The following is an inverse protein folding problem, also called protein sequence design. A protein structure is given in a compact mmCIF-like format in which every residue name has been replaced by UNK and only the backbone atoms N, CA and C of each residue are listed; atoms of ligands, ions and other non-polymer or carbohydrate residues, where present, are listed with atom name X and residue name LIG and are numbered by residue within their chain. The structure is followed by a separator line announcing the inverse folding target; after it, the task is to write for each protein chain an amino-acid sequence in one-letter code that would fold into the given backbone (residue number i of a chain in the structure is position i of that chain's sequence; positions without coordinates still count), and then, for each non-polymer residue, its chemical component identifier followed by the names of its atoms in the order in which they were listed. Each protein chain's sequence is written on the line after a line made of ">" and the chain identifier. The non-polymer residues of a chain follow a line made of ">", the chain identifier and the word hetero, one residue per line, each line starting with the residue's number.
data_IF_092044913862
#
_entry.id   IF_092044913862
#
_cell.length_a   1.000
_cell.length_b   1.000
_cell.length_c   1.000
_cell.angle_alpha   90.00
_cell.angle_beta   90.00
_cell.angle_gamma   90.00
#
_symmetry.space_group_name_H-M   'P 1'
#
loop_
_entity.id
_entity.type
_entity.pdbx_description
1 polymer ?
#
# COMPACT_ATOMS: atom_id res chain seq x y z
N UNK A 1 -23.43 2.67 -14.34
CA UNK A 1 -23.24 2.49 -12.42
C UNK A 1 -21.98 3.63 -12.61
N UNK A 2 -22.66 4.44 -11.69
CA UNK A 2 -22.14 5.81 -11.53
C UNK A 2 -21.06 5.31 -9.87
N UNK A 3 -19.72 5.86 -9.83
CA UNK A 3 -18.80 5.14 -8.77
C UNK A 3 -18.14 6.22 -8.58
N UNK A 4 -18.66 6.73 -7.60
CA UNK A 4 -17.59 7.90 -6.50
C UNK A 4 -16.30 7.11 -5.83
N UNK A 5 -15.54 7.29 -6.31
CA UNK A 5 -14.36 7.13 -4.89
C UNK A 5 -13.73 8.05 -4.22
N UNK A 6 -13.56 8.15 -3.20
CA UNK A 6 -12.90 9.63 -1.98
C UNK A 6 -11.76 9.38 -1.42
N UNK A 7 -11.34 9.62 -1.39
CA UNK A 7 -9.74 9.94 -0.39
C UNK A 7 -9.52 11.43 -0.42
N UNK A 8 -8.87 11.30 0.91
CA UNK A 8 -8.18 12.71 1.50
C UNK A 8 -7.37 13.55 0.46
N UNK A 9 -6.47 13.17 -0.09
CA UNK A 9 -5.29 13.65 -1.01
C UNK A 9 -4.42 13.31 -1.62
N UNK A 10 -4.02 13.20 -2.41
CA UNK A 10 -2.93 12.59 -3.54
C UNK A 10 -1.39 12.58 -3.06
N UNK A 11 -1.17 12.03 -1.83
CA UNK A 11 0.32 12.28 -1.43
C UNK A 11 1.10 11.15 -2.14
N UNK A 12 1.79 10.95 -2.36
CA UNK A 12 3.13 9.60 -2.51
C UNK A 12 2.79 8.39 -2.09
N UNK A 13 2.26 7.87 -1.78
CA UNK A 13 2.00 6.63 -1.38
C UNK A 13 1.04 5.15 -1.92
N UNK A 14 1.15 4.17 -1.02
CA UNK A 14 1.05 3.29 -2.15
C UNK A 14 -0.94 3.22 -2.29
N UNK A 15 -1.39 3.94 -1.57
CA UNK A 15 -3.25 3.58 -1.40
C UNK A 15 -3.39 4.69 -2.06
N UNK A 16 -3.05 5.83 -2.50
CA UNK A 16 -2.80 6.78 -3.38
C UNK A 16 -2.76 6.14 -5.02
N UNK A 17 -2.02 5.74 -5.46
CA UNK A 17 -1.28 5.56 -6.62
C UNK A 17 -2.71 4.26 -6.60
N UNK A 18 -2.74 3.40 -6.19
CA UNK A 18 -3.90 2.17 -6.22
C UNK A 18 -5.35 2.86 -6.70
N UNK A 19 -6.02 3.92 -5.68
CA UNK A 19 -6.57 4.39 -6.35
C UNK A 19 -6.99 5.42 -7.50
N UNK A 20 -6.12 5.85 -7.52
CA UNK A 20 -5.74 6.76 -9.15
C UNK A 20 -5.64 5.31 -10.19
N UNK A 21 -5.07 4.61 -10.04
CA UNK A 21 -5.00 3.42 -11.21
C UNK A 21 -6.56 2.63 -11.20
N UNK A 22 -7.21 2.42 -10.14
CA UNK A 22 -8.67 2.04 -10.05
C UNK A 22 -9.80 3.00 -10.63
N UNK A 23 -9.23 4.23 -10.68
CA UNK A 23 -10.33 4.96 -11.62
C UNK A 23 -9.96 5.80 -12.77
N UNK A 24 -8.73 5.63 -13.36
CA UNK A 24 -7.77 5.24 -14.59
C UNK A 24 -8.32 4.18 -15.48
N UNK A 25 -8.36 3.35 -14.82
CA UNK A 25 -9.16 1.47 -15.17
C UNK A 25 -10.42 1.72 -15.30
N UNK A 26 -11.37 1.97 -14.31
CA UNK A 26 -13.25 2.06 -14.18
C UNK A 26 -13.05 2.93 -15.16
N UNK A 27 -12.74 3.96 -15.58
CA UNK A 27 -13.17 4.73 -17.21
C UNK A 27 -13.22 3.92 -18.08
N UNK A 28 -12.49 3.34 -18.66
CA UNK A 28 -12.59 2.36 -19.82
C UNK A 28 -13.62 1.24 -20.03
N UNK A 29 -14.06 1.03 -18.58
CA UNK A 29 -15.15 0.16 -19.01
C UNK A 29 -16.33 0.80 -19.14
N UNK A 30 -17.07 -0.21 -20.24
CA UNK A 30 -18.42 0.19 -20.93
C UNK A 30 -19.34 0.90 -20.05
N UNK A 31 -19.99 1.98 -19.62
CA UNK A 31 -21.52 2.15 -19.26
C UNK A 31 -21.00 2.58 -17.60
N UNK A 32 -19.64 2.79 -17.29
CA UNK A 32 -19.25 2.98 -15.75
C UNK A 32 -18.89 4.50 -16.10
N UNK A 33 -19.41 5.30 -14.85
CA UNK A 33 -19.01 6.86 -14.89
C UNK A 33 -17.72 6.95 -13.40
N UNK A 34 -16.89 7.22 -13.74
CA UNK A 34 -16.18 7.40 -12.27
C UNK A 34 -16.17 8.85 -12.06
N UNK A 35 -16.44 8.98 -10.73
CA UNK A 35 -15.18 10.36 -10.10
C UNK A 35 -15.05 10.52 -8.91
N UNK A 36 -13.49 11.12 -8.81
CA UNK A 36 -12.80 11.17 -7.59
C UNK A 36 -13.07 12.38 -6.50
N UNK A 37 -13.34 12.31 -5.55
CA UNK A 37 -13.22 13.30 -4.78
C UNK A 37 -12.22 13.39 -3.68
N UNK A 38 -11.04 14.73 -3.79
CA UNK A 38 -10.50 14.79 -2.47
C UNK A 38 -10.51 15.90 -1.85
N UNK A 39 -9.95 15.89 -0.31
CA UNK A 39 -10.56 16.88 0.36
C UNK A 39 -9.45 18.31 0.21
N UNK A 40 -8.31 18.35 -0.75
CA UNK A 40 -7.34 19.46 -0.48
C UNK A 40 -6.51 18.59 -2.07
N UNK A 41 -5.93 20.08 -2.93
CA UNK A 41 -5.95 19.83 -3.84
C UNK A 41 -4.15 19.67 -3.68
N UNK A 42 -3.57 19.03 -2.43
CA UNK A 42 -2.27 17.83 -2.86
C UNK A 42 -2.34 16.85 -3.66
N UNK A 43 -1.39 16.51 -4.76
CA UNK A 43 -1.24 16.19 -6.24
C UNK A 43 -0.03 15.64 -6.07
N UNK A 44 0.58 14.45 -5.41
CA UNK A 44 1.67 14.04 -6.41
C UNK A 44 2.07 13.34 -7.50
N UNK A 45 0.40 13.17 -8.17
CA UNK A 45 0.47 12.23 -9.12
C UNK A 45 -0.51 12.74 -10.81
N UNK A 46 -0.18 14.16 -11.38
CA UNK A 46 -0.20 15.27 -12.06
C UNK A 46 -1.22 14.49 -13.15
N UNK A 47 -0.20 13.82 -13.86
CA UNK A 47 -0.18 12.72 -14.89
C UNK A 47 -1.64 11.93 -14.91
N UNK A 48 -1.55 10.94 -13.69
CA UNK A 48 -2.58 10.17 -13.61
C UNK A 48 -3.86 10.82 -13.27
N UNK A 49 -4.17 12.29 -12.92
CA UNK A 49 -5.57 12.95 -12.56
C UNK A 49 -6.36 13.56 -14.03
N UNK A 50 -5.33 13.79 -14.76
CA UNK A 50 -5.40 14.46 -16.61
C UNK A 50 -6.62 14.09 -16.75
N UNK A 51 -6.95 12.46 -16.72
CA UNK A 51 -8.53 12.00 -17.33
C UNK A 51 -9.42 11.70 -16.69
N UNK A 52 -9.24 12.01 -15.25
CA UNK A 52 -10.00 11.62 -14.41
C UNK A 52 -11.23 12.75 -14.22
N UNK A 53 -12.55 12.80 -13.67
CA UNK A 53 -12.98 13.92 -13.35
C UNK A 53 -13.41 13.28 -11.87
N UNK A 54 -12.15 14.11 -11.58
CA UNK A 54 -11.64 14.51 -10.27
C UNK A 54 -12.05 16.23 -9.89
N UNK A 55 -12.58 15.77 -8.66
CA UNK A 55 -13.05 17.13 -7.68
C UNK A 55 -12.06 17.31 -6.41
N UNK A 56 -12.18 18.73 -6.23
CA UNK A 56 -11.66 18.87 -4.73
C UNK A 56 -12.74 19.38 -4.17
N UNK A 57 -13.47 18.96 -2.75
CA UNK A 57 -14.18 19.16 -2.27
C UNK A 57 -13.62 19.25 -0.79
N UNK A 58 -13.60 20.57 0.12
CA UNK A 58 -12.89 20.77 0.92
C UNK A 58 -14.11 20.26 2.16
N UNK A 59 -13.74 18.87 3.16
CA UNK A 59 -14.47 18.55 4.09
C UNK A 59 -13.89 18.40 5.01
N UNK A 60 -14.14 17.94 6.33
CA UNK A 60 -13.31 18.08 7.39
C UNK A 60 -14.63 17.43 8.28
N UNK A 61 -14.00 16.47 9.48
CA UNK A 61 -15.05 16.19 10.71
C UNK A 61 -13.94 16.68 11.85
N UNK A 62 -14.46 16.98 13.19
CA UNK A 62 -13.68 16.93 14.77
C UNK A 62 -14.57 16.61 15.82
N UNK A 63 -14.07 15.15 16.14
CA UNK A 63 -15.25 14.76 17.37
C UNK A 63 -14.11 15.21 18.50
N UNK A 64 -14.54 14.91 19.51
CA UNK A 64 -14.56 15.51 20.65
C UNK A 64 -15.54 14.76 21.49
N UNK A 65 -14.47 14.26 22.52
CA UNK A 65 -14.78 13.59 23.35
C UNK A 65 -16.19 14.71 25.18
N UNK A 66 -15.48 16.20 24.86
CA UNK A 66 -15.78 16.78 26.13
C UNK A 66 -16.76 18.11 25.36
N UNK A 67 -16.89 18.28 23.82
CA UNK A 67 -17.45 19.47 23.61
C UNK A 67 -18.35 18.67 22.20
N UNK A 68 -19.00 19.30 21.67
CA UNK A 68 -20.04 19.52 20.12
C UNK A 68 -19.32 18.97 19.15
N UNK A 69 -18.87 18.11 18.44
CA UNK A 69 -18.71 17.61 17.37
C UNK A 69 -18.71 19.06 16.18
N UNK A 70 -17.79 18.79 15.23
CA UNK A 70 -17.64 20.15 14.07
C UNK A 70 -17.67 19.38 13.25
N UNK A 71 -18.62 19.16 11.96
CA UNK A 71 -18.30 18.61 10.96
C UNK A 71 -19.10 19.50 10.10
N UNK A 72 -18.01 19.57 9.27
CA UNK A 72 -18.07 20.79 7.56
C UNK A 72 -18.23 20.10 6.52
N UNK A 73 -19.09 19.02 6.43
CA UNK A 73 -19.17 18.09 5.80
C UNK A 73 -20.55 18.59 4.01
N UNK A 74 -20.97 20.01 4.19
CA UNK A 74 -22.04 20.81 3.29
C UNK A 74 -21.81 20.19 2.10
N UNK A 75 -20.70 20.81 1.66
CA UNK A 75 -19.92 20.98 -0.11
C UNK A 75 -19.89 18.85 0.24
N UNK A 76 -19.33 18.30 0.82
CA UNK A 76 -19.77 17.16 0.04
C UNK A 76 -20.37 16.28 0.27
N UNK A 77 -21.81 16.74 0.87
CA UNK A 77 -22.82 16.09 0.77
C UNK A 77 -23.67 16.56 -0.52
N UNK A 78 -23.52 17.84 -0.74
CA UNK A 78 -24.25 18.54 -2.02
C UNK A 78 -23.28 17.37 -2.99
N UNK A 79 -22.31 17.61 -3.29
CA UNK A 79 -21.54 16.80 -4.40
C UNK A 79 -21.73 15.51 -4.54
N UNK A 80 -21.74 14.69 -3.65
CA UNK A 80 -22.47 13.59 -3.34
C UNK A 80 -23.91 13.53 -3.93
N UNK A 81 -25.31 14.47 -3.93
CA UNK A 81 -25.93 14.09 -4.18
C UNK A 81 -26.39 14.83 -6.07
N UNK A 82 -25.50 15.39 -6.27
CA UNK A 82 -25.30 16.16 -7.43
C UNK A 82 -24.89 15.04 -8.10
N UNK A 83 -23.96 14.26 -7.65
CA UNK A 83 -23.16 13.25 -8.73
C UNK A 83 -24.20 11.92 -8.82
N UNK A 84 -25.09 11.82 -7.54
CA UNK A 84 -26.17 11.08 -7.65
C UNK A 84 -25.02 9.24 -7.84
N UNK A 85 -24.66 9.02 -6.81
CA UNK A 85 -23.56 7.79 -7.73
C UNK A 85 -24.43 6.16 -6.63
N UNK A 86 -24.14 4.83 -7.10
CA UNK A 86 -24.48 4.12 -7.38
C UNK A 86 -23.70 3.17 -5.87
N UNK A 87 -22.49 3.60 -6.11
CA UNK A 87 -21.23 3.12 -5.45
C UNK A 87 -20.70 4.42 -4.81
N UNK A 88 -20.53 4.61 -3.72
CA UNK A 88 -19.07 4.88 -2.73
C UNK A 88 -18.48 4.12 -2.26
N UNK A 89 -17.01 4.45 -2.70
CA UNK A 89 -16.11 3.73 -2.35
C UNK A 89 -15.08 4.78 -1.56
N UNK A 90 -14.53 4.44 -0.45
CA UNK A 90 -13.57 5.34 0.30
C UNK A 90 -12.11 4.57 0.86
N UNK A 91 -11.15 5.50 0.72
CA UNK A 91 -10.05 4.73 1.07
C UNK A 91 -9.53 5.97 1.66
N UNK A 92 -8.79 5.04 3.11
CA UNK A 92 -7.86 5.68 4.02
C UNK A 92 -8.95 5.95 5.02
N UNK A 93 -9.12 6.16 6.32
CA UNK A 93 -9.64 6.81 7.26
C UNK A 93 -9.73 7.65 7.66
N UNK A 94 -9.44 9.24 7.50
CA UNK A 94 -9.80 10.26 7.06
C UNK A 94 -10.97 10.46 5.92
N UNK A 95 -10.94 9.74 4.79
CA UNK A 95 -12.26 9.74 3.99
C UNK A 95 -13.29 8.97 4.39
N UNK A 96 -12.90 7.83 4.96
CA UNK A 96 -14.04 6.94 5.74
C UNK A 96 -14.68 8.17 6.75
N UNK A 97 -14.47 8.65 7.62
CA UNK A 97 -14.70 9.21 8.76
C UNK A 97 -15.95 9.99 8.19
N UNK A 98 -14.95 10.97 7.14
CA UNK A 98 -15.99 12.23 6.89
C UNK A 98 -16.88 12.14 6.15
N UNK A 99 -16.36 11.11 4.64
CA UNK A 99 -17.42 10.84 4.12
C UNK A 99 -19.24 10.24 4.53
N UNK A 100 -18.82 9.40 5.63
CA UNK A 100 -20.05 8.47 6.12
C UNK A 100 -20.21 9.98 7.15
N UNK A 101 -20.08 10.59 7.27
CA UNK A 101 -20.81 12.08 7.95
C UNK A 101 -22.13 12.96 7.35
N UNK A 102 -21.61 12.41 5.85
CA UNK A 102 -22.79 12.76 5.26
C UNK A 102 -23.55 11.91 4.57
N UNK A 103 -25.03 11.81 5.03
CA UNK A 103 -26.33 10.90 4.72
C UNK A 103 -26.43 10.62 3.37
N UNK A 104 -26.07 9.26 2.39
CA UNK A 104 -26.85 9.10 1.53
C UNK A 104 -26.20 7.44 1.62
N UNK A 105 -27.77 6.82 1.55
CA UNK A 105 -28.14 5.45 2.14
C UNK A 105 -28.44 4.71 0.62
N UNK A 106 -28.61 5.38 -0.40
CA UNK A 106 -29.34 4.70 -1.68
C UNK A 106 -27.79 4.21 -2.44
N UNK A 107 -26.87 4.46 -1.59
CA UNK A 107 -25.72 4.08 -2.24
C UNK A 107 -25.26 3.18 -1.46
N UNK A 108 -24.66 1.84 -2.28
CA UNK A 108 -23.93 0.90 -2.17
C UNK A 108 -22.03 1.29 -1.29
N UNK A 109 -21.79 1.39 -0.42
CA UNK A 109 -20.48 1.90 0.36
C UNK A 109 -19.78 0.74 0.68
N UNK A 110 -18.39 1.03 -0.04
CA UNK A 110 -17.45 0.21 0.10
C UNK A 110 -16.09 1.21 1.14
N UNK A 111 -15.45 0.24 1.99
CA UNK A 111 -14.61 0.66 2.72
C UNK A 111 -13.04 -0.15 2.13
N UNK A 112 -12.24 0.55 1.67
CA UNK A 112 -10.80 0.03 1.07
C UNK A 112 -10.01 0.04 2.62
N UNK A 113 -9.42 -0.98 2.91
CA UNK A 113 -8.62 -1.04 4.06
C UNK A 113 -7.59 -1.78 3.53
N UNK A 114 -6.72 -0.12 3.20
CA UNK A 114 -5.47 -0.20 3.26
C UNK A 114 -4.22 -0.62 3.87
N UNK A 115 -4.56 -0.33 5.58
CA UNK A 115 -4.17 -0.76 6.83
C UNK A 115 -5.24 -1.58 7.87
N UNK A 116 -4.81 -2.26 9.13
CA UNK A 116 -4.98 -2.40 10.02
C UNK A 116 -5.58 -1.22 11.02
N UNK A 117 -6.49 -0.23 10.73
CA UNK A 117 -6.93 1.18 11.01
C UNK A 117 -7.22 0.75 12.83
N UNK A 118 -6.16 1.72 13.32
CA UNK A 118 -6.10 1.31 14.62
C UNK A 118 -7.08 2.03 15.03
N UNK A 119 -8.21 2.82 14.79
CA UNK A 119 -9.32 2.91 15.61
C UNK A 119 -10.56 1.63 15.46
N UNK A 120 -9.96 0.94 14.97
CA UNK A 120 -10.80 -0.76 15.05
C UNK A 120 -10.77 -1.45 16.17
N UNK A 121 -9.27 -1.13 16.50
CA UNK A 121 -9.06 -1.69 17.80
C UNK A 121 -10.32 -2.42 18.89
N UNK A 122 -9.72 -3.18 20.01
CA UNK A 122 -10.86 -3.67 20.87
C UNK A 122 -10.69 -2.82 22.10
N UNK A 123 -11.53 -2.39 22.25
CA UNK A 123 -11.42 -1.76 23.59
C UNK A 123 -10.88 -3.25 24.65
N UNK A 124 -10.18 -2.64 25.57
CA UNK A 124 -10.24 -2.84 26.98
C UNK A 124 -9.57 -2.01 27.48
N UNK A 125 -9.06 -2.48 29.09
CA UNK A 125 -9.20 -2.09 29.96
C UNK A 125 -8.14 -0.87 30.55
N UNK A 126 -7.31 -1.00 29.85
CA UNK A 126 -5.87 -0.26 29.42
C UNK A 126 -6.61 1.25 28.22
N UNK A 127 -7.71 1.46 27.69
CA UNK A 127 -8.38 2.32 26.80
C UNK A 127 -8.84 3.16 27.78
N UNK A 128 -9.47 2.58 29.20
CA UNK A 128 -9.70 4.09 30.02
C UNK A 128 -9.02 4.98 30.51
N UNK A 129 -7.21 4.49 30.25
CA UNK A 129 -6.23 5.40 31.25
C UNK A 129 -5.57 5.71 29.79
N UNK A 130 -6.03 5.55 28.25
CA UNK A 130 -5.10 6.35 27.41
C UNK A 130 -5.77 7.10 26.67
N UNK A 131 -5.66 8.14 26.44
CA UNK A 131 -6.12 9.45 25.87
C UNK A 131 -6.44 9.36 24.10
N UNK A 132 -5.24 8.76 23.65
CA UNK A 132 -5.52 8.03 22.24
C UNK A 132 -6.13 6.89 21.96
N UNK A 133 -6.36 5.76 22.76
CA UNK A 133 -7.05 4.26 22.53
C UNK A 133 -8.48 5.04 22.79
N UNK A 134 -9.27 5.80 23.67
CA UNK A 134 -10.26 6.33 24.11
C UNK A 134 -10.74 7.43 23.01
N UNK A 135 -9.89 7.93 22.19
CA UNK A 135 -10.27 8.69 21.00
C UNK A 135 -10.13 7.79 19.91
N UNK A 136 -9.76 6.35 19.49
CA UNK A 136 -9.92 6.14 18.57
C UNK A 136 -11.23 4.66 19.42
N UNK A 137 -11.59 4.82 20.22
CA UNK A 137 -12.51 4.11 20.60
C UNK A 137 -13.74 5.19 20.11
N UNK A 138 -13.70 5.95 20.47
CA UNK A 138 -15.11 7.19 20.21
C UNK A 138 -15.06 7.50 18.68
N UNK A 139 -14.54 7.34 18.03
CA UNK A 139 -14.21 7.26 16.45
C UNK A 139 -14.31 6.10 16.00
N UNK A 140 -14.47 5.11 16.45
CA UNK A 140 -15.10 3.74 15.70
C UNK A 140 -16.10 3.83 16.14
N UNK A 141 -17.28 4.02 17.77
CA UNK A 141 -18.51 4.27 18.03
C UNK A 141 -19.12 5.40 16.84
N UNK A 142 -18.78 6.17 16.56
CA UNK A 142 -19.39 7.54 15.75
C UNK A 142 -18.95 6.42 14.73
N UNK A 143 -18.63 6.27 14.02
CA UNK A 143 -18.34 5.38 12.79
C UNK A 143 -19.59 4.27 12.34
N UNK A 144 -19.56 3.52 13.60
CA UNK A 144 -20.41 2.18 13.36
C UNK A 144 -21.96 2.63 13.46
N UNK A 145 -22.36 4.21 13.88
CA UNK A 145 -23.29 4.61 13.63
C UNK A 145 -23.82 5.01 12.51
N UNK A 146 -22.98 6.14 11.78
CA UNK A 146 -22.99 6.44 10.70
C UNK A 146 -22.93 5.57 9.45
N UNK A 147 -22.43 3.78 9.69
CA UNK A 147 -22.85 3.15 8.75
C UNK A 147 -24.00 2.42 9.05
N UNK A 148 -24.40 2.40 10.01
CA UNK A 148 -25.84 1.90 10.21
C UNK A 148 -26.95 2.90 9.64
N UNK A 149 -26.52 4.07 9.92
CA UNK A 149 -27.48 5.41 9.08
C UNK A 149 -27.57 5.20 7.44
N UNK A 150 -26.17 4.98 6.98
CA UNK A 150 -25.97 4.63 5.37
C UNK A 150 -26.27 3.42 4.57
N UNK A 151 -26.74 2.31 5.42
CA UNK A 151 -27.14 1.08 5.08
C UNK A 151 -26.47 -0.01 5.21
N UNK A 152 -24.86 0.17 6.19
CA UNK A 152 -24.14 -0.78 6.41
C UNK A 152 -22.95 -0.20 5.80
N UNK A 153 -21.83 -0.91 5.06
CA UNK A 153 -20.68 -1.19 4.71
C UNK A 153 -20.04 -2.64 3.96
N UNK A 154 -19.48 -2.34 3.08
CA UNK A 154 -18.51 -3.71 3.16
C UNK A 154 -17.01 -3.36 3.10
N UNK A 155 -16.31 -3.45 3.69
CA UNK A 155 -14.88 -3.67 3.68
C UNK A 155 -14.21 -4.98 2.71
N UNK A 156 -13.40 -3.84 2.39
CA UNK A 156 -12.14 -4.28 1.23
C UNK A 156 -11.09 -4.71 1.57
N UNK A 157 -10.60 -6.02 2.57
CA UNK A 157 -9.26 -6.12 2.99
C UNK A 157 -8.72 -6.43 2.03
N UNK A 158 -7.18 -6.14 1.76
CA UNK A 158 -6.49 -6.18 0.88
C UNK A 158 -5.04 -7.22 0.78
N UNK A 159 -5.42 -7.79 2.54
CA UNK A 159 -4.59 -9.18 2.77
C UNK A 159 -5.01 -10.44 3.51
N UNK A 160 -4.91 -11.48 3.57
CA UNK A 160 -5.69 -11.87 4.81
C UNK A 160 -5.11 -11.30 6.33
N UNK A 161 -4.31 -10.52 5.98
CA UNK A 161 -3.65 -10.33 7.74
C UNK A 161 -4.51 -8.66 7.87
N UNK A 162 -4.97 -8.05 7.06
CA UNK A 162 -6.29 -7.15 6.95
C UNK A 162 -7.56 -7.96 7.32
N UNK A 163 -8.04 -8.69 6.10
CA UNK A 163 -9.38 -9.36 6.54
C UNK A 163 -9.76 -10.10 8.04
N UNK A 164 -9.01 -10.78 8.69
CA UNK A 164 -8.57 -11.10 9.74
C UNK A 164 -9.04 -10.16 11.00
N UNK A 165 -8.43 -8.94 10.76
CA UNK A 165 -8.41 -8.25 11.59
C UNK A 165 -9.64 -7.28 11.60
N UNK A 166 -9.98 -7.24 10.74
CA UNK A 166 -11.55 -6.68 10.32
C UNK A 166 -12.59 -7.19 10.42
N UNK A 167 -12.80 -8.68 9.81
CA UNK A 167 -13.78 -9.43 10.41
C UNK A 167 -13.53 -9.94 12.06
N UNK A 168 -12.62 -9.93 12.80
CA UNK A 168 -12.60 -9.82 14.49
C UNK A 168 -12.77 -8.39 14.94
N UNK A 169 -13.35 -7.47 14.40
CA UNK A 169 -13.45 -5.89 14.70
C UNK A 169 -14.92 -5.10 14.70
N UNK A 170 -15.20 -5.75 13.84
CA UNK A 170 -16.34 -4.98 13.32
C UNK A 170 -17.71 -5.95 12.71
N UNK A 171 -18.89 -5.41 12.43
CA UNK A 171 -20.32 -6.97 12.38
C UNK A 171 -20.21 -6.90 10.90
N UNK A 172 -19.66 -5.79 10.10
CA UNK A 172 -20.03 -5.88 8.33
C UNK A 172 -19.51 -6.86 8.02
N UNK A 173 -19.64 -6.91 6.57
CA UNK A 173 -19.19 -7.40 5.48
C UNK A 173 -17.98 -6.97 5.07
N UNK A 174 -17.21 -8.82 5.34
CA UNK A 174 -15.77 -8.18 4.45
C UNK A 174 -15.15 -9.15 3.30
N UNK A 175 -14.65 -8.47 2.85
CA UNK A 175 -14.14 -9.72 1.43
C UNK A 175 -12.94 -9.24 1.18
N UNK A 176 -12.21 -10.49 1.22
CA UNK A 176 -10.89 -10.12 0.62
C UNK A 176 -10.53 -9.66 -1.27
N UNK A 177 -9.74 -8.47 -1.33
CA UNK A 177 -9.59 -8.52 -2.33
C UNK A 177 -8.19 -8.18 -2.57
N UNK A 178 -6.94 -8.63 -2.72
CA UNK A 178 -6.13 -8.10 -3.22
C UNK A 178 -5.30 -6.78 -3.83
N UNK A 179 -4.69 -5.92 -3.18
CA UNK A 179 -4.27 -5.05 -4.12
C UNK A 179 -3.47 -5.18 -5.45
N UNK A 180 -3.45 -4.22 -6.45
CA UNK A 180 -3.03 -4.46 -7.78
C UNK A 180 -2.15 -3.59 -8.23
N UNK A 181 -1.69 -3.96 -8.85
CA UNK A 181 -0.21 -3.76 -9.83
C UNK A 181 -0.69 -3.29 -11.14
N UNK A 182 -0.33 -1.79 -11.86
CA UNK A 182 0.13 -1.85 -13.15
C UNK A 182 1.36 -2.61 -14.21
N UNK A 183 0.90 -3.31 -14.22
CA UNK A 183 1.74 -5.05 -14.34
C UNK A 183 2.66 -4.29 -15.84
N UNK A 184 2.03 -3.71 -16.93
CA UNK A 184 3.05 -3.56 -17.71
C UNK A 184 3.67 -2.24 -17.87
N UNK A 185 3.30 -1.63 -16.58
CA UNK A 185 4.10 -0.37 -16.36
C UNK A 185 5.69 -0.53 -15.90
N UNK A 186 5.40 -1.81 -15.29
CA UNK A 186 6.97 -2.20 -14.39
C UNK A 186 7.66 -3.58 -15.22
N UNK A 187 6.91 -4.13 -16.24
CA UNK A 187 7.13 -5.04 -17.06
C UNK A 187 7.94 -4.45 -18.11
N UNK A 188 9.23 -5.06 -18.46
CA UNK A 188 9.71 -4.30 -19.41
C UNK A 188 9.71 -5.82 -20.78
N UNK A 189 9.09 -6.97 -20.73
CA UNK A 189 9.65 -8.04 -21.71
C UNK A 189 11.47 -9.00 -21.69
N UNK A 190 12.22 -8.01 -20.92
CA UNK A 190 13.49 -8.98 -20.94
C UNK A 190 13.57 -9.89 -20.44
N UNK A 191 14.33 -11.10 -20.74
CA UNK A 191 14.66 -12.15 -20.19
C UNK A 191 16.05 -11.70 -18.68
N UNK A 192 15.75 -12.00 -17.71
CA UNK A 192 17.02 -11.31 -16.40
C UNK A 192 17.82 -12.20 -16.03
N UNK A 193 18.81 -12.35 -16.49
CA UNK A 193 20.33 -12.77 -16.29
C UNK A 193 21.39 -12.67 -15.05
N UNK A 194 21.02 -11.57 -14.01
CA UNK A 194 21.77 -10.80 -13.52
C UNK A 194 22.63 -10.08 -14.15
N UNK A 195 23.55 -9.05 -12.65
CA UNK A 195 24.53 -8.19 -13.43
C UNK A 195 25.86 -9.27 -12.93
N UNK A 196 27.46 -8.66 -13.29
CA UNK A 196 28.62 -8.69 -12.93
C UNK A 196 28.35 -8.86 -11.59
N UNK A 197 27.76 -7.55 -11.39
CA UNK A 197 28.00 -6.90 -9.52
C UNK A 197 26.76 -7.28 -9.17
N UNK A 198 26.42 -7.82 -8.25
CA UNK A 198 24.70 -7.73 -6.94
C UNK A 198 23.97 -6.51 -7.02
N UNK A 199 23.06 -6.11 -7.64
CA UNK A 199 22.40 -4.58 -7.19
C UNK A 199 21.02 -5.29 -6.44
N UNK A 200 21.24 -4.87 -5.54
CA UNK A 200 20.39 -4.51 -4.65
C UNK A 200 18.78 -3.55 -5.01
N UNK A 201 17.99 -3.37 -4.36
CA UNK A 201 17.00 -2.19 -4.05
C UNK A 201 15.55 -2.68 -3.60
N UNK A 202 15.97 -1.39 -2.41
CA UNK A 202 14.52 -1.22 -1.83
C UNK A 202 13.71 0.22 -1.92
N UNK A 203 12.56 0.52 -1.80
CA UNK A 203 11.51 1.14 -2.37
C UNK A 203 10.82 1.23 -0.96
N UNK A 204 10.70 2.76 -0.40
CA UNK A 204 9.63 2.96 0.64
C UNK A 204 9.80 4.34 1.53
N UNK A 205 9.13 4.46 2.00
CA UNK A 205 8.82 5.75 3.16
C UNK A 205 9.98 5.42 3.91
N UNK A 206 10.86 6.34 4.40
CA UNK A 206 11.75 6.41 5.97
C UNK A 206 11.02 6.50 7.06
N UNK A 207 10.12 5.18 7.50
CA UNK A 207 9.58 5.37 8.34
C UNK A 207 9.74 3.95 9.97
N UNK A 208 9.92 3.95 10.91
CA UNK A 208 10.12 3.14 11.60
C UNK A 208 9.13 1.58 11.23
N UNK A 209 8.50 1.40 10.87
CA UNK A 209 7.95 0.70 10.33
C UNK A 209 8.35 -0.02 9.28
N UNK A 210 8.85 0.52 8.24
CA UNK A 210 9.80 0.19 7.26
C UNK A 210 11.31 -0.08 7.05
N UNK A 211 12.05 -0.05 8.42
CA UNK A 211 12.88 -0.64 9.02
C UNK A 211 14.08 -0.54 7.91
N UNK A 212 14.71 0.75 7.48
CA UNK A 212 15.96 0.82 6.55
C UNK A 212 16.68 0.70 6.98
N UNK A 213 16.64 0.67 8.52
CA UNK A 213 17.85 0.20 9.23
C UNK A 213 18.70 -1.09 9.34
N UNK A 214 17.99 -2.02 9.51
CA UNK A 214 17.92 -3.24 8.61
C UNK A 214 18.93 -3.95 7.72
N UNK A 215 18.63 -2.88 6.72
CA UNK A 215 19.40 -2.97 5.37
C UNK A 215 20.73 -2.33 5.11
N UNK A 216 21.12 -1.23 6.45
CA UNK A 216 22.17 -1.49 6.95
C UNK A 216 23.29 -2.23 7.10
N UNK A 217 22.58 -2.40 8.29
CA UNK A 217 23.00 -4.23 9.16
C UNK A 217 23.03 -5.59 7.96
N UNK A 218 22.13 -5.62 6.96
CA UNK A 218 22.42 -6.71 5.68
C UNK A 218 23.70 -5.96 5.00
N UNK A 219 23.69 -4.87 4.51
CA UNK A 219 24.74 -4.21 4.00
C UNK A 219 26.18 -4.55 4.38
N UNK A 220 26.21 -4.33 5.96
CA UNK A 220 27.06 -4.50 6.24
C UNK A 220 28.10 -5.54 6.75
N UNK A 221 26.59 -6.75 6.70
CA UNK A 221 27.45 -8.49 6.37
C UNK A 221 27.77 -9.04 5.46
N UNK A 222 26.44 -8.37 4.24
CA UNK A 222 27.60 -8.56 2.66
C UNK A 222 29.16 -8.14 2.85
N UNK A 223 29.58 -6.64 3.31
CA UNK A 223 30.60 -6.43 2.95
C UNK A 223 31.83 -6.92 3.86
N UNK A 224 30.82 -7.49 4.95
CA UNK A 224 31.88 -8.72 5.80
C UNK A 224 32.25 -9.89 5.41
N UNK A 225 31.04 -10.24 4.36
CA UNK A 225 31.55 -11.67 3.59
C UNK A 225 31.80 -11.48 2.45
N UNK A 226 32.87 -10.41 2.42
CA UNK A 226 33.59 -9.95 0.85
C UNK A 226 32.50 -9.96 -0.85
N UNK A 227 31.02 -9.84 -0.99
CA UNK A 227 30.37 -9.80 -1.89
C UNK A 227 30.35 -8.28 -2.06
N UNK A 228 30.82 -8.09 -3.57
CA UNK A 228 30.83 -6.70 -4.41
C UNK A 228 28.96 -6.62 -4.84
N UNK A 229 28.72 -5.61 -4.41
CA UNK A 229 27.38 -5.28 -4.47
C UNK A 229 26.91 -3.69 -4.61
N UNK A 230 26.08 -3.09 -4.65
CA UNK A 230 25.36 -2.09 -4.98
C UNK A 230 23.68 -1.82 -4.20
N UNK A 231 23.74 -1.28 -3.03
CA UNK A 231 22.50 -1.33 -2.28
C UNK A 231 21.46 0.36 -3.04
N UNK A 232 20.31 0.19 -3.67
CA UNK A 232 19.48 1.33 -3.98
C UNK A 232 18.56 1.43 -3.14
N UNK A 233 18.04 2.89 -1.79
CA UNK A 233 17.68 2.72 -1.14
C UNK A 233 16.96 4.17 -1.90
N UNK A 234 15.36 3.73 -2.54
CA UNK A 234 14.56 4.66 -3.19
C UNK A 234 13.41 5.16 -1.57
N UNK A 235 13.27 6.76 -1.25
CA UNK A 235 12.28 7.10 -0.72
C UNK A 235 12.98 8.32 0.09
N UNK A 236 11.87 8.86 0.46
CA UNK A 236 12.02 10.23 1.55
C UNK A 236 11.21 9.67 2.97
N UNK A 237 11.39 10.32 3.98
CA UNK A 237 10.78 10.16 5.13
C UNK A 237 11.46 10.81 6.61
N UNK A 238 11.14 10.88 7.84
CA UNK A 238 11.76 11.21 9.21
C UNK A 238 13.10 10.72 9.24
N UNK A 239 13.45 9.29 8.65
CA UNK A 239 14.55 8.81 9.35
C UNK A 239 16.05 8.69 8.39
N UNK A 240 15.41 9.73 6.87
CA UNK A 240 16.51 9.94 6.14
C UNK A 240 17.97 9.93 6.41
N UNK A 241 17.82 11.25 7.09
CA UNK A 241 18.96 11.41 7.67
C UNK A 241 20.02 10.44 8.82
N UNK A 242 19.40 10.06 9.48
CA UNK A 242 19.60 8.66 10.48
C UNK A 242 20.33 7.96 9.70
N UNK A 243 19.79 7.24 8.25
CA UNK A 243 20.52 6.47 7.68
C UNK A 243 21.33 6.73 7.37
N UNK A 244 21.69 7.61 6.57
CA UNK A 244 22.85 8.66 6.13
C UNK A 244 23.87 8.53 6.68
N UNK A 245 23.61 8.93 8.38
CA UNK A 245 24.65 8.92 9.18
C UNK A 245 24.87 7.15 9.59
N UNK A 246 23.92 6.32 9.43
CA UNK A 246 24.28 5.22 9.92
C UNK A 246 25.62 4.67 8.56
N UNK A 247 24.96 4.94 7.65
CA UNK A 247 25.86 4.14 6.04
C UNK A 247 27.12 4.85 6.40
N UNK A 248 27.24 5.88 6.99
CA UNK A 248 28.85 6.84 7.04
C UNK A 248 29.36 6.28 8.38
N UNK A 249 28.90 5.81 8.96
CA UNK A 249 29.36 4.59 10.84
C UNK A 249 29.86 3.72 10.36
N UNK A 250 28.79 2.79 9.36
CA UNK A 250 29.49 1.50 8.91
C UNK A 250 30.65 1.20 7.81
N UNK A 251 31.06 2.51 7.59
CA UNK A 251 31.69 2.58 6.20
C UNK A 251 31.53 2.35 4.94
N UNK A 252 29.99 2.67 4.50
CA UNK A 252 28.87 1.87 3.57
C UNK A 252 29.11 2.60 2.35
N UNK A 253 29.67 4.24 2.42
CA UNK A 253 29.48 5.00 1.64
C UNK A 253 29.36 4.92 -0.35
N UNK A 254 30.16 4.09 -0.54
CA UNK A 254 30.35 3.36 -1.71
C UNK A 254 30.00 2.16 -2.05
N UNK A 255 28.68 2.03 -1.40
CA UNK A 255 27.90 0.47 -1.80
C UNK A 255 26.49 1.01 -1.31
N UNK A 256 26.40 2.11 -0.57
CA UNK A 256 24.70 2.22 -0.23
C UNK A 256 24.29 3.35 -0.65
N UNK A 257 22.93 3.67 -1.64
CA UNK A 257 22.92 4.95 -2.22
C UNK A 257 21.62 5.34 -2.11
N UNK A 258 21.16 6.39 -1.15
CA UNK A 258 20.41 6.96 -0.53
C UNK A 258 19.61 7.75 -2.17
N UNK A 259 18.51 7.60 -2.70
CA UNK A 259 18.30 8.46 -3.81
C UNK A 259 17.30 9.39 -3.98
N UNK A 260 16.63 8.92 -2.83
CA UNK A 260 15.10 9.81 -2.28
C UNK A 260 13.94 9.45 -3.37
N UNK A 261 12.95 10.68 -3.25
CA UNK A 261 12.09 10.12 -4.23
C UNK A 261 12.22 10.25 -5.46
N UNK A 262 12.20 9.25 -6.74
CA UNK A 262 12.01 9.58 -8.24
C UNK A 262 10.64 9.02 -8.54
N UNK A 263 10.73 9.52 -9.43
CA UNK A 263 9.09 9.17 -10.07
C UNK A 263 9.48 8.13 -11.29
N UNK A 264 10.28 7.87 -11.53
CA UNK A 264 11.10 6.54 -12.31
C UNK A 264 11.31 4.96 -11.87
N UNK A 265 10.37 5.08 -10.58
CA UNK A 265 10.74 3.51 -10.00
C UNK A 265 11.19 2.34 -10.74
N UNK A 266 10.54 2.29 -11.30
CA UNK A 266 10.60 1.19 -13.05
C UNK A 266 11.21 0.98 -13.68
N UNK A 267 12.49 1.78 -13.91
CA UNK A 267 14.00 2.39 -14.41
C UNK A 267 14.83 1.38 -13.39
N UNK A 268 14.78 1.77 -12.04
CA UNK A 268 15.89 1.10 -10.98
C UNK A 268 15.45 -0.23 -10.72
N UNK A 269 13.87 -0.52 -10.83
CA UNK A 269 13.72 -1.84 -10.76
C UNK A 269 14.28 -2.95 -11.98
N UNK A 270 14.11 -2.22 -13.09
CA UNK A 270 15.14 -3.16 -13.88
C UNK A 270 16.59 -3.10 -14.47
N UNK A 271 17.38 -2.24 -13.29
CA UNK A 271 18.82 -1.58 -13.20
C UNK A 271 19.28 -2.71 -11.87
N UNK A 272 18.11 -3.28 -11.71
CA UNK A 272 18.80 -4.32 -10.04
C UNK A 272 18.21 -6.10 -10.45
N UNK A 273 18.77 -6.53 -9.21
CA UNK A 273 18.51 -8.06 -9.59
C UNK A 273 18.07 -8.83 -8.34
N UNK A 274 17.74 -7.98 -7.22
CA UNK A 274 17.14 -8.49 -6.03
C UNK A 274 16.53 -7.13 -5.20
N UNK A 275 15.06 -7.27 -5.05
CA UNK A 275 14.54 -6.56 -4.20
C UNK A 275 14.65 -7.36 -2.52
N UNK A 276 14.66 -6.25 -1.89
CA UNK A 276 14.98 -6.11 -0.20
C UNK A 276 14.08 -5.73 0.49
N UNK A 277 13.07 -6.59 1.01
CA UNK A 277 12.06 -5.73 1.85
C UNK A 277 12.51 -6.07 3.57
N UNK A 278 12.88 -4.75 4.48
CA UNK A 278 12.51 -4.52 5.83
C UNK A 278 11.79 -4.29 6.54
N UNK A 279 10.52 -3.71 5.73
CA UNK A 279 9.31 -3.75 6.57
C UNK A 279 9.00 -4.94 7.88
N UNK A 280 8.84 -4.70 8.94
CA UNK A 280 8.48 -5.26 10.08
C UNK A 280 6.46 -5.05 10.06
N UNK A 281 5.99 -4.27 10.03
CA UNK A 281 4.56 -4.27 9.04
C UNK A 281 4.59 -3.88 7.98
N UNK A 282 3.88 -4.30 6.66
CA UNK A 282 3.49 -4.47 5.30
C UNK A 282 2.20 -5.21 5.12
N UNK A 283 1.10 -3.94 5.31
CA UNK A 283 -0.54 -4.78 5.22
C UNK A 283 -0.44 -5.36 3.66
N UNK A 284 -0.46 -5.53 2.59
CA UNK A 284 0.29 -6.15 1.00
C UNK A 284 1.75 -6.01 0.89
N UNK A 285 2.20 -4.74 0.96
CA UNK A 285 3.24 -4.53 -0.03
C UNK A 285 2.91 -4.31 -1.26
N UNK A 286 2.45 -3.21 -2.28
CA UNK A 286 2.43 -3.13 -3.58
C UNK A 286 3.94 -3.33 -4.46
N UNK A 287 4.79 -2.69 -3.86
CA UNK A 287 6.25 -2.49 -4.10
C UNK A 287 6.97 -3.60 -4.56
N UNK A 288 6.81 -4.94 -3.43
CA UNK A 288 7.11 -6.30 -3.83
C UNK A 288 6.33 -6.61 -5.15
N UNK A 289 5.09 -6.28 -5.54
CA UNK A 289 4.86 -6.61 -6.84
C UNK A 289 5.26 -6.14 -7.93
N UNK A 290 5.30 -4.68 -7.64
CA UNK A 290 5.85 -3.42 -8.67
C UNK A 290 7.32 -4.32 -8.74
N UNK A 291 8.16 -4.93 -8.04
CA UNK A 291 9.85 -5.78 -8.01
C UNK A 291 9.66 -6.88 -8.81
N UNK A 292 8.54 -7.72 -8.39
CA UNK A 292 8.28 -8.81 -9.04
C UNK A 292 7.98 -8.95 -10.96
N UNK A 293 6.88 -7.94 -10.95
CA UNK A 293 6.77 -7.73 -12.19
C UNK A 293 8.02 -7.15 -12.92
N UNK A 294 8.67 -6.62 -12.79
CA UNK A 294 10.40 -5.80 -12.83
C UNK A 294 10.81 -7.13 -13.27
N UNK A 295 10.55 -8.60 -12.42
CA UNK A 295 11.19 -9.71 -12.85
C UNK A 295 12.31 -9.93 -11.58
N UNK A 296 12.12 -9.43 -10.65
CA UNK A 296 13.00 -9.39 -9.34
C UNK A 296 12.74 -10.41 -8.37
N UNK A 297 13.37 -11.22 -7.88
CA UNK A 297 13.14 -12.17 -7.02
C UNK A 297 13.05 -11.19 -5.41
N UNK A 298 12.29 -11.68 -4.60
CA UNK A 298 12.11 -10.93 -3.60
C UNK A 298 12.50 -11.37 -2.05
N UNK A 299 13.53 -10.60 -1.64
CA UNK A 299 13.86 -11.27 -0.36
C UNK A 299 13.06 -10.33 1.15
N UNK A 300 12.72 -10.74 1.98
CA UNK A 300 11.84 -10.11 2.79
C UNK A 300 11.84 -10.42 4.35
N UNK A 301 11.47 -9.30 5.14
CA UNK A 301 11.04 -9.84 6.24
C UNK A 301 9.97 -9.84 6.61
N UNK A 302 8.97 -10.62 7.13
CA UNK A 302 7.92 -10.63 7.73
C UNK A 302 7.07 -9.42 8.26
N UNK A 303 6.42 -9.15 7.20
CA UNK A 303 5.61 -7.63 7.65
C UNK A 303 4.23 -7.74 7.47
N UNK A 304 3.57 -9.06 7.89
CA UNK A 304 2.35 -9.28 8.06
C UNK A 304 1.76 -9.83 6.51
N UNK A 305 1.07 -8.81 5.90
CA UNK A 305 0.47 -8.66 4.96
C UNK A 305 1.14 -9.43 3.62
N UNK A 306 2.52 -8.71 3.66
CA UNK A 306 3.30 -9.73 2.48
C UNK A 306 3.38 -10.93 2.79
N UNK A 307 3.07 -11.87 3.62
CA UNK A 307 3.22 -13.16 3.71
C UNK A 307 2.24 -14.02 1.98
N UNK A 308 0.71 -13.16 1.55
CA UNK A 308 0.21 -13.11 0.68
C UNK A 308 0.97 -13.21 -0.27
N UNK A 309 1.81 -12.65 -0.66
CA UNK A 309 2.53 -12.41 -1.99
C UNK A 309 4.17 -13.39 -2.14
N UNK A 310 4.47 -13.98 -0.72
CA UNK A 310 5.64 -14.63 -1.18
C UNK A 310 5.17 -16.35 -1.24
N UNK A 311 5.87 -17.15 -2.34
CA UNK A 311 5.65 -18.34 -2.46
C UNK A 311 7.78 -18.73 -2.42
N UNK A 312 7.92 -19.27 -1.15
CA UNK A 312 9.07 -19.59 -0.45
C UNK A 312 9.89 -20.11 -1.54
N UNK A 313 10.89 -19.93 -2.04
CA UNK A 313 11.52 -20.59 -2.93
C UNK A 313 11.27 -20.57 -4.32
N UNK A 314 10.21 -19.41 -4.92
CA UNK A 314 9.84 -19.82 -5.95
C UNK A 314 10.33 -17.94 -6.85
N UNK A 315 9.24 -17.23 -5.54
CA UNK A 315 9.69 -15.81 -6.46
C UNK A 315 10.39 -14.85 -5.30
N UNK A 316 11.07 -15.86 -4.29
CA UNK A 316 11.80 -14.67 -3.30
C UNK A 316 11.49 -15.67 -2.15
N UNK A 317 12.21 -15.56 -0.71
CA UNK A 317 12.67 -15.68 0.43
C UNK A 317 12.07 -14.50 1.19
N UNK A 318 11.19 -15.17 2.29
CA UNK A 318 10.82 -14.58 4.00
C UNK A 318 11.28 -15.25 4.47
N UNK A 319 11.64 -14.04 5.56
CA UNK A 319 12.72 -14.60 6.44
C UNK A 319 11.74 -13.92 8.36
N UNK A 320 11.48 -14.71 9.01
CA UNK A 320 10.87 -14.51 10.35
C UNK A 320 11.45 -13.85 11.10
N UNK A 321 12.52 -13.71 11.69
CA UNK A 321 13.49 -12.74 12.54
C UNK A 321 14.57 -11.89 11.74
N UNK A 322 14.51 -10.98 12.46
CA UNK A 322 15.71 -10.25 12.16
C UNK A 322 17.07 -10.29 12.16
N UNK A 323 17.60 -11.51 10.92
CA UNK A 323 19.09 -11.89 11.15
C UNK A 323 19.32 -11.70 9.85
N UNK A 324 20.49 -10.44 9.98
CA UNK A 324 21.54 -9.93 8.27
C UNK A 324 22.21 -11.21 8.08
N UNK A 325 22.24 -11.98 9.01
CA UNK A 325 23.61 -13.04 7.83
C UNK A 325 22.44 -14.18 7.15
N UNK A 326 21.33 -14.61 8.00
CA UNK A 326 20.24 -15.25 7.03
C UNK A 326 19.62 -14.73 6.00
N UNK A 327 19.29 -13.15 5.98
CA UNK A 327 18.92 -12.67 5.01
C UNK A 327 19.93 -12.45 3.74
N UNK A 328 20.84 -12.65 4.15
CA UNK A 328 22.30 -12.48 3.09
C UNK A 328 22.69 -13.86 2.36
N UNK A 329 22.46 -14.81 3.47
CA UNK A 329 22.66 -16.39 3.00
C UNK A 329 21.19 -16.69 1.69
N UNK A 330 20.43 -16.12 1.91
CA UNK A 330 19.39 -16.39 0.94
C UNK A 330 19.24 -14.89 0.21
N UNK A 331 20.19 -13.90 -0.23
CA UNK A 331 19.97 -13.19 -1.62
C UNK A 331 21.21 -14.19 -2.14
N UNK A 332 22.60 -14.48 -1.58
CA UNK A 332 23.61 -15.36 -1.87
C UNK A 332 23.70 -16.70 -2.82
N UNK A 333 22.60 -17.10 -2.09
CA UNK A 333 21.49 -18.42 -2.53
C UNK A 333 20.92 -18.22 -3.70
N UNK A 334 20.45 -17.11 -4.26
CA UNK A 334 19.51 -16.96 -5.49
C UNK A 334 19.99 -16.38 -6.51
N UNK A 335 21.72 -15.87 -5.79
CA UNK A 335 22.46 -14.73 -6.90
C UNK A 335 23.44 -15.51 -7.44
N UNK A 336 24.37 -16.48 -6.43
CA UNK A 336 25.48 -17.84 -7.09
C UNK A 336 24.80 -18.29 -7.83
N UNK A 337 23.38 -19.20 -8.14
CA UNK A 337 22.81 -20.05 -9.08
C UNK A 337 21.70 -19.19 -10.05
N UNK A 338 22.81 -19.22 -11.37
CA UNK A 338 21.95 -18.41 -12.53
C UNK A 338 20.79 -19.08 -12.93
N UNK A 339 20.41 -20.17 -12.77
CA UNK A 339 19.48 -21.15 -13.03
C UNK A 339 17.95 -21.07 -12.39
N UNK A 340 18.66 -21.31 -11.16
CA UNK A 340 17.66 -20.62 -10.08
C UNK A 340 17.50 -19.32 -9.97
N UNK A 341 18.08 -17.87 -10.15
CA UNK A 341 18.02 -16.73 -10.41
C UNK A 341 17.03 -16.48 -11.74
N UNK A 342 17.33 -17.41 -12.97
CA UNK A 342 15.74 -17.08 -13.94
C UNK A 342 14.85 -17.89 -13.67
N UNK A 343 14.25 -18.88 -13.07
CA UNK A 343 13.62 -19.64 -13.01
C UNK A 343 12.43 -18.98 -11.75
N UNK A 344 13.13 -18.16 -10.54
CA UNK A 344 12.86 -16.97 -9.93
C UNK A 344 12.34 -15.89 -10.44
N UNK A 345 13.15 -15.26 -11.44
CA UNK A 345 12.71 -14.46 -11.80
C UNK A 345 11.44 -14.40 -12.82
N UNK A 346 11.24 -15.59 -13.52
CA UNK A 346 10.34 -15.95 -14.43
C UNK A 346 9.06 -16.10 -13.72
N UNK A 347 8.56 -16.61 -12.55
CA UNK A 347 8.19 -17.14 -11.57
C UNK A 347 7.84 -15.74 -10.92
N UNK A 348 8.37 -14.91 -10.55
CA UNK A 348 8.19 -13.85 -10.06
C UNK A 348 6.77 -12.90 -11.35
N UNK A 349 7.33 -12.62 -12.46
CA UNK A 349 6.44 -12.04 -13.27
C UNK A 349 5.67 -12.28 -13.55
N UNK A 350 5.21 -13.78 -13.74
CA UNK A 350 3.92 -14.69 -13.94
C UNK A 350 2.55 -14.56 -13.26
N UNK A 351 3.82 -14.19 -11.33
CA UNK A 351 2.80 -14.53 -10.44
C UNK A 351 2.43 -12.73 -9.83
N UNK A 352 3.00 -12.06 -10.60
CA UNK A 352 3.02 -10.79 -10.46
C UNK A 352 1.44 -10.35 -11.37
N UNK A 353 1.76 -10.69 -12.33
CA UNK A 353 0.89 -10.57 -13.47
C UNK A 353 -0.82 -11.09 -13.37
N UNK A 354 -0.73 -11.80 -12.49
CA UNK A 354 -2.37 -12.13 -11.35
C UNK A 354 -2.77 -10.80 -10.96
N UNK A 355 -2.11 -10.30 -10.41
CA UNK A 355 -2.58 -8.86 -9.42
C UNK A 355 -2.57 -7.44 -10.51
N UNK A 356 -2.76 -7.73 -12.20
CA UNK A 356 -2.63 -6.70 -12.85
C UNK A 356 -4.25 -5.86 -12.60
N UNK A 357 -3.97 -4.64 -12.97
CA UNK A 357 -4.90 -3.65 -12.35
C UNK A 357 -6.16 -4.12 -12.99
N UNK A 358 -6.01 -4.45 -14.70
CA UNK A 358 -7.38 -5.04 -15.44
C UNK A 358 -8.14 -5.90 -14.61
N UNK A 359 -7.91 -7.30 -14.48
CA UNK A 359 -8.24 -8.19 -13.76
C UNK A 359 -9.48 -7.67 -12.36
N UNK A 360 -7.99 -6.88 -11.82
CA UNK A 360 -8.49 -6.27 -10.17
C UNK A 360 -9.99 -5.34 -10.70
N UNK A 361 -10.01 -4.65 -11.51
CA UNK A 361 -11.13 -3.84 -11.85
C UNK A 361 -12.55 -4.74 -11.87
N UNK A 362 -12.45 -5.52 -13.16
CA UNK A 362 -13.39 -6.77 -13.45
C UNK A 362 -14.03 -7.36 -12.04
N UNK A 363 -13.05 -7.88 -11.15
CA UNK A 363 -13.40 -8.60 -9.80
C UNK A 363 -14.14 -7.44 -9.02
N UNK A 364 -13.30 -6.06 -9.04
CA UNK A 364 -14.01 -4.87 -8.37
C UNK A 364 -15.89 -4.59 -8.60
N UNK A 365 -15.65 -4.53 -9.82
CA UNK A 365 -16.72 -4.21 -10.53
C UNK A 365 -18.33 -5.38 -10.61
N UNK A 366 -17.29 -6.78 -10.61
CA UNK A 366 -18.29 -7.86 -9.42
C UNK A 366 -18.95 -8.17 -8.47
N UNK A 367 -17.81 -7.44 -7.74
CA UNK A 367 -18.60 -6.84 -5.90
C UNK A 367 -19.29 -6.03 -6.16
N UNK A 368 -19.20 -5.02 -7.10
CA UNK A 368 -19.93 -3.56 -6.76
C UNK A 368 -21.39 -4.45 -7.12
N UNK A 369 -21.91 -5.52 -7.73
CA UNK A 369 -22.87 -5.79 -8.54
C UNK A 369 -23.41 -6.83 -7.57
N UNK A 370 -22.55 -7.63 -6.95
CA UNK A 370 -23.31 -8.81 -6.04
C UNK A 370 -24.06 -7.79 -4.73
N UNK A 371 -24.02 -7.02 -4.47
CA UNK A 371 -24.56 -6.63 -2.93
C UNK A 371 -25.82 -5.65 -3.02
#
# INVERSE_FOLDING_TARGET
>A
MRILHIIPRLRKGGAERLCLDICNQLQKCDGVQVRLITFSDDNAYPALTQNIDWQIVPASIQLSLTHKNILNVDALQKAIEDFAPDVIHTHLFEAEIVSRSCHYPQARWFSHCHDNMRQFCNFGIKTLFNKELLTNFYEKRYLMSRYKENGGTTFVAISHDTEVYFRQTQPYRVTLLHNAVDYEKFHNGEPRDGHTKLKLINVGSYQDKKNQRFLIDLAAELQTQGVDFELNLLGDGENYNAIAELIKDKKLSDKVFQRGNVDNVEEYLWKSDIYVHSAYYEPLGLVLLEAMAAGLPVVTLDGRGNRDLIVQGRNGYMIYEQNAEQFADRILEIWNDKQKYREMSAFAQEFAKQYDIKPYVDKLLTLYNSI
#
